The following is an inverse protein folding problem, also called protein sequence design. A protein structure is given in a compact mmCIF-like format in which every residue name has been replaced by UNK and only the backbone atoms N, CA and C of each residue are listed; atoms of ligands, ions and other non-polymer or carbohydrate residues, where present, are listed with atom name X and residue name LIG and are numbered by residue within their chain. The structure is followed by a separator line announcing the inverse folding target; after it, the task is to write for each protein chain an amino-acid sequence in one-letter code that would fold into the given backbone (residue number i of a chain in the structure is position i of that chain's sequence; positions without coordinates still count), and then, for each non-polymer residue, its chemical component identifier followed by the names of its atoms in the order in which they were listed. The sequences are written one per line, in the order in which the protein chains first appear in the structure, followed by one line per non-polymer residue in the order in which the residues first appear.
data_IF_219776953891
#
_entry.id   IF_219776953891
#
_cell.length_a   1.000
_cell.length_b   1.000
_cell.length_c   1.000
_cell.angle_alpha   90.00
_cell.angle_beta   90.00
_cell.angle_gamma   90.00
#
_symmetry.space_group_name_H-M   'P 1'
#
loop_
_entity.id
_entity.type
_entity.pdbx_description
1 polymer ?
#
# COMPACT_ATOMS: atom_id res chain seq x y z
N UNK A 1 38.42 -21.44 9.59
CA UNK A 1 37.06 -21.88 10.55
C UNK A 1 36.33 -20.39 9.93
N UNK A 2 35.51 -20.36 8.52
CA UNK A 2 34.58 -19.37 8.49
C UNK A 2 33.71 -18.77 9.39
N UNK A 3 33.62 -17.95 10.31
CA UNK A 3 32.78 -18.32 10.98
C UNK A 3 31.67 -16.89 11.11
N UNK A 4 30.81 -17.36 10.44
CA UNK A 4 29.52 -15.77 10.47
C UNK A 4 28.98 -15.42 11.30
N UNK A 5 29.54 -14.61 12.16
CA UNK A 5 29.48 -14.38 13.64
C UNK A 5 28.60 -13.30 14.08
N UNK A 6 28.47 -12.60 12.42
CA UNK A 6 27.90 -10.91 12.68
C UNK A 6 26.73 -10.65 11.64
N UNK A 7 25.70 -12.03 11.13
CA UNK A 7 24.81 -11.46 11.06
C UNK A 7 23.11 -11.98 11.77
N UNK A 8 23.74 -12.31 13.01
CA UNK A 8 22.82 -12.56 14.00
C UNK A 8 22.29 -11.37 14.88
N UNK A 9 23.40 -10.66 15.32
CA UNK A 9 23.68 -9.34 16.18
C UNK A 9 22.31 -8.14 15.64
N UNK A 10 22.51 -7.88 14.54
CA UNK A 10 21.70 -6.36 13.80
C UNK A 10 20.14 -7.32 14.23
N UNK A 11 19.67 -8.36 14.07
CA UNK A 11 17.91 -9.01 13.94
C UNK A 11 17.50 -8.60 15.62
N UNK A 12 18.74 -8.73 16.58
CA UNK A 12 17.76 -8.63 18.13
C UNK A 12 18.28 -7.05 18.18
N UNK A 13 18.79 -6.47 17.92
CA UNK A 13 19.19 -4.93 17.96
C UNK A 13 17.87 -4.59 16.99
N UNK A 14 17.48 -4.49 15.89
CA UNK A 14 16.52 -4.30 15.39
C UNK A 14 15.28 -4.45 15.87
N UNK A 15 14.98 -5.52 16.90
CA UNK A 15 14.01 -5.99 17.61
C UNK A 15 13.71 -4.87 18.71
N UNK A 16 15.09 -4.74 19.33
CA UNK A 16 14.80 -3.27 20.60
C UNK A 16 14.85 -2.13 20.51
N UNK A 17 14.84 -1.65 18.91
CA UNK A 17 14.86 -0.51 18.73
C UNK A 17 13.40 -0.26 18.04
N UNK A 18 12.43 -1.44 17.82
CA UNK A 18 10.82 -1.18 17.35
C UNK A 18 10.58 -1.22 18.76
N UNK A 19 10.49 0.19 18.92
CA UNK A 19 9.26 0.45 20.39
C UNK A 19 7.83 0.36 19.71
N UNK A 20 6.90 0.05 20.07
CA UNK A 20 5.54 0.08 20.66
C UNK A 20 4.99 1.19 20.76
N UNK A 21 4.59 2.43 19.79
CA UNK A 21 4.15 3.57 19.96
C UNK A 21 2.50 3.93 20.43
N UNK A 22 2.49 4.12 21.26
CA UNK A 22 0.22 4.23 21.60
C UNK A 22 0.00 5.68 20.77
N UNK A 23 -1.46 4.97 19.97
CA UNK A 23 -2.06 5.96 19.56
C UNK A 23 -1.76 6.77 17.90
N UNK A 24 -0.85 5.59 17.04
CA UNK A 24 -0.05 6.16 15.75
C UNK A 24 -1.58 4.71 15.19
N UNK A 25 -1.54 5.32 13.50
CA UNK A 25 -2.30 4.64 12.82
C UNK A 25 -2.03 2.71 12.61
N UNK A 26 -0.79 2.36 12.83
CA UNK A 26 0.06 1.69 12.32
C UNK A 26 -0.45 0.29 12.91
N UNK A 27 -1.10 -0.86 13.20
CA UNK A 27 -1.63 -2.00 13.40
C UNK A 27 -0.66 -2.88 14.05
N UNK A 28 0.66 -2.34 13.57
CA UNK A 28 1.92 -3.42 14.44
C UNK A 28 2.61 -2.71 15.40
N UNK A 29 3.09 -1.61 15.25
CA UNK A 29 4.23 -0.99 16.33
C UNK A 29 3.35 0.42 16.23
N UNK A 30 2.02 0.97 16.44
CA UNK A 30 1.34 2.08 16.47
C UNK A 30 2.46 3.29 15.93
N UNK A 31 3.07 3.00 14.83
CA UNK A 31 3.58 4.40 14.18
C UNK A 31 2.71 5.15 12.95
N UNK A 32 2.83 6.20 12.74
CA UNK A 32 2.45 6.53 11.59
C UNK A 32 1.87 6.02 10.73
N UNK A 33 0.96 6.11 9.78
CA UNK A 33 0.76 5.72 8.34
C UNK A 33 0.89 7.12 7.55
N UNK A 34 1.07 6.20 6.16
CA UNK A 34 1.61 7.21 5.14
C UNK A 34 0.93 6.30 3.60
N UNK A 35 0.47 7.10 2.99
CA UNK A 35 -0.25 6.19 1.40
C UNK A 35 1.17 5.18 0.47
N UNK A 36 0.86 4.49 0.71
CA UNK A 36 1.65 3.03 -0.31
C UNK A 36 1.60 3.52 -1.70
N UNK A 37 2.63 2.93 -2.19
CA UNK A 37 2.78 2.97 -3.67
C UNK A 37 1.49 2.20 -4.44
N UNK A 38 0.93 0.79 -3.58
CA UNK A 38 -0.41 0.48 -3.77
C UNK A 38 -1.21 1.40 -3.49
N UNK A 39 -2.64 1.25 -5.06
CA UNK A 39 -3.27 1.82 -4.34
C UNK A 39 -4.64 1.61 -3.60
N UNK A 40 -4.69 2.05 -2.47
CA UNK A 40 -6.07 1.63 -1.50
C UNK A 40 -5.09 1.13 -0.09
N UNK A 41 -4.03 0.95 -0.36
CA UNK A 41 -3.06 0.72 1.06
C UNK A 41 -2.19 2.03 1.53
N UNK A 42 -1.80 1.67 3.24
CA UNK A 42 -1.16 2.88 3.63
C UNK A 42 0.27 1.93 4.32
N UNK A 43 1.06 2.36 4.03
CA UNK A 43 2.39 2.10 4.90
C UNK A 43 2.52 2.55 6.11
N UNK A 44 3.48 1.77 6.70
CA UNK A 44 3.73 2.26 8.31
C UNK A 44 5.34 3.02 7.79
N UNK A 45 5.81 4.30 7.97
CA UNK A 45 6.99 4.61 8.39
C UNK A 45 8.48 4.36 8.96
N UNK A 46 7.50 3.50 10.13
CA UNK A 46 8.48 3.18 11.52
C UNK A 46 9.08 1.82 11.10
N UNK A 47 7.85 1.02 10.78
CA UNK A 47 8.02 -0.61 10.88
C UNK A 47 7.61 -1.27 8.83
N UNK A 48 7.77 -0.09 8.04
CA UNK A 48 7.81 -0.70 6.35
C UNK A 48 6.08 -1.68 6.39
N UNK A 49 5.44 -1.64 7.32
CA UNK A 49 4.51 -2.75 7.26
C UNK A 49 2.97 -2.01 6.56
N UNK A 50 2.89 -2.96 5.44
CA UNK A 50 1.79 -2.08 4.71
C UNK A 50 0.29 -3.02 4.45
N UNK A 51 -0.87 -2.32 4.92
CA UNK A 51 -1.62 -2.72 5.16
C UNK A 51 -2.94 -2.20 4.49
N UNK A 52 -4.58 -2.77 4.20
CA UNK A 52 -5.39 -2.17 3.18
C UNK A 52 -5.81 -0.81 3.92
N UNK A 53 -6.02 0.59 2.95
CA UNK A 53 -6.97 1.71 3.69
C UNK A 53 -8.42 1.50 4.41
N UNK A 54 -8.66 1.25 5.08
CA UNK A 54 -10.19 1.17 5.80
C UNK A 54 -11.23 2.26 5.08
N UNK A 55 -10.82 3.32 4.80
CA UNK A 55 -11.39 4.48 4.12
C UNK A 55 -11.13 4.85 2.55
N UNK A 56 -10.08 3.06 2.10
CA UNK A 56 -10.39 3.25 0.83
C UNK A 56 -11.51 2.97 0.14
N UNK A 57 -12.40 3.72 -0.58
CA UNK A 57 -13.24 3.16 -1.84
C UNK A 57 -12.47 3.08 -2.97
N UNK A 58 -12.35 1.85 -3.78
CA UNK A 58 -12.47 1.60 -5.18
C UNK A 58 -12.94 2.40 -5.90
N UNK A 59 -12.90 3.80 -6.74
CA UNK A 59 -13.57 4.43 -7.81
C UNK A 59 -13.18 3.23 -8.98
N UNK A 60 -14.09 2.13 -8.91
CA UNK A 60 -14.81 1.20 -10.46
C UNK A 60 -14.95 1.93 -11.42
N UNK A 61 -14.39 3.03 -12.31
CA UNK A 61 -14.55 3.29 -13.61
C UNK A 61 -14.82 2.18 -14.54
N UNK A 62 -16.04 2.33 -14.44
CA UNK A 62 -16.77 1.15 -15.39
C UNK A 62 -16.70 1.58 -16.85
N UNK A 63 -15.64 0.74 -17.73
CA UNK A 63 -15.21 1.05 -18.92
C UNK A 63 -16.54 1.73 -19.36
N UNK A 64 -16.55 3.03 -20.72
CA UNK A 64 -17.46 3.67 -21.03
C UNK A 64 -17.80 2.39 -21.91
N UNK A 65 -18.90 2.79 -22.31
CA UNK A 65 -19.99 1.29 -22.80
C UNK A 65 -18.94 1.36 -24.64
N UNK A 66 -18.61 0.60 -25.13
CA UNK A 66 -18.15 0.69 -26.72
C UNK A 66 -18.95 1.36 -27.29
N UNK A 67 -18.33 2.43 -28.03
CA UNK A 67 -19.15 3.37 -28.80
C UNK A 67 -19.47 3.02 -30.32
N UNK A 68 -19.49 1.86 -30.93
CA UNK A 68 -19.70 1.39 -32.03
C UNK A 68 -21.14 1.24 -32.66
N UNK A 69 -22.13 1.41 -31.71
CA UNK A 69 -23.09 2.01 -31.69
C UNK A 69 -23.11 3.76 -31.81
N UNK A 70 -22.66 4.56 -31.45
CA UNK A 70 -22.61 5.87 -31.69
C UNK A 70 -21.93 6.55 -32.71
N UNK A 71 -21.31 5.30 -33.20
CA UNK A 71 -20.45 5.68 -34.49
C UNK A 71 -21.23 5.46 -35.34
N UNK A 72 -22.36 4.19 -35.57
CA UNK A 72 -22.92 4.05 -36.25
C UNK A 72 -23.82 5.58 -37.17
N UNK A 73 -24.31 5.93 -35.98
CA UNK A 73 -25.50 7.13 -36.27
C UNK A 73 -24.60 8.25 -36.58
N UNK A 74 -23.21 8.76 -36.73
CA UNK A 74 -22.19 9.60 -36.98
C UNK A 74 -21.87 8.99 -38.32
N UNK A 75 -22.23 8.21 -39.40
CA UNK A 75 -22.06 7.67 -40.28
C UNK A 75 -23.30 7.83 -41.26
N UNK A 76 -24.55 7.91 -40.94
CA UNK A 76 -25.62 8.06 -41.41
C UNK A 76 -26.36 9.44 -41.63
N UNK A 77 -25.19 10.68 -41.36
CA UNK A 77 -25.40 11.72 -41.24
C UNK A 77 -24.71 12.60 -42.34
N UNK A 78 -23.89 11.97 -43.17
CA UNK A 78 -23.08 12.15 -44.42
C UNK A 78 -23.65 11.41 -45.74
#
# INVERSE_FOLDING_TARGET
MAGFGGLRKGREEAKDNLSYTEGGDCPRCGGTSQDSSMAGYLQCTACNHEWPDPNHTETRKRPSPPTHRRDAEMIEQF
#
